data_IF_013130256092
#
_entry.id   IF_013130256092
#
_cell.length_a   1.000
_cell.length_b   1.000
_cell.length_c   1.000
_cell.angle_alpha   90.00
_cell.angle_beta   90.00
_cell.angle_gamma   90.00
#
_symmetry.space_group_name_H-M   'P 1'
#
loop_
_entity.id
_entity.type
_entity.pdbx_description
1 polymer ?
#
# COMPACT_ATOMS: atom_id res chain seq x y z
N UNK A 1 -16.98 34.34 -73.05
CA UNK A 1 -16.81 35.53 -72.50
C UNK A 1 -16.14 35.35 -71.04
N UNK A 2 -15.00 35.48 -71.50
CA UNK A 2 -13.65 36.55 -70.95
C UNK A 2 -14.42 37.24 -69.66
N UNK A 3 -13.30 36.64 -68.97
CA UNK A 3 -11.56 36.69 -69.08
C UNK A 3 -11.37 37.70 -67.67
N UNK A 4 -10.17 36.61 -67.42
CA UNK A 4 -8.82 37.36 -66.78
C UNK A 4 -8.97 38.08 -65.23
N UNK A 5 -7.70 38.25 -64.31
CA UNK A 5 -6.83 38.04 -64.09
C UNK A 5 -5.79 38.60 -63.05
N UNK A 6 -5.78 38.04 -61.84
CA UNK A 6 -4.76 38.62 -61.12
C UNK A 6 -3.43 38.09 -59.81
N UNK A 7 -2.48 37.23 -60.73
CA UNK A 7 -1.16 37.06 -59.96
C UNK A 7 -0.29 38.11 -59.73
N UNK A 8 0.06 37.59 -57.94
CA UNK A 8 1.51 37.98 -57.84
C UNK A 8 1.51 37.39 -56.37
N UNK A 9 2.83 36.71 -55.95
CA UNK A 9 3.80 36.12 -55.89
C UNK A 9 4.74 36.69 -54.94
N UNK A 10 5.30 36.21 -54.18
CA UNK A 10 7.11 36.38 -53.54
C UNK A 10 7.31 37.75 -52.63
N UNK A 11 8.00 36.72 -51.79
CA UNK A 11 9.16 36.81 -51.64
C UNK A 11 9.41 37.78 -50.30
N UNK A 12 10.89 36.91 -49.75
CA UNK A 12 12.32 36.91 -48.99
C UNK A 12 11.93 36.72 -47.43
N UNK A 13 12.75 36.02 -46.60
CA UNK A 13 13.59 35.90 -46.20
C UNK A 13 13.79 36.50 -44.68
N UNK A 14 14.34 35.34 -43.73
CA UNK A 14 15.56 35.29 -43.07
C UNK A 14 16.35 36.20 -41.75
N UNK A 15 16.55 35.59 -40.94
CA UNK A 15 17.21 35.68 -39.90
C UNK A 15 17.32 35.01 -38.90
N UNK A 16 18.96 34.41 -39.20
CA UNK A 16 19.37 34.20 -38.07
C UNK A 16 19.71 34.46 -37.04
N UNK A 17 19.95 34.20 -35.48
CA UNK A 17 20.68 35.17 -34.68
C UNK A 17 20.64 33.94 -33.58
N UNK A 18 22.08 33.21 -33.77
CA UNK A 18 22.83 32.66 -32.62
C UNK A 18 23.82 33.99 -31.93
N UNK A 19 23.40 33.21 -30.75
CA UNK A 19 24.24 34.39 -29.41
C UNK A 19 24.59 33.13 -28.10
N UNK A 20 26.06 32.81 -28.70
CA UNK A 20 26.87 32.02 -27.51
C UNK A 20 26.93 32.58 -26.47
N UNK A 21 27.15 32.00 -25.18
CA UNK A 21 28.08 32.17 -24.24
C UNK A 21 28.26 32.23 -22.55
N UNK A 22 27.95 32.12 -21.66
CA UNK A 22 28.55 31.45 -20.63
C UNK A 22 28.10 31.24 -19.72
N UNK A 23 28.41 29.95 -18.73
CA UNK A 23 29.56 29.41 -18.13
C UNK A 23 28.99 29.83 -16.51
N UNK A 24 29.11 28.80 -15.52
CA UNK A 24 28.98 29.15 -14.49
C UNK A 24 28.39 27.80 -13.83
N UNK A 25 29.21 26.66 -13.78
CA UNK A 25 29.91 25.84 -12.85
C UNK A 25 29.83 26.59 -11.24
N UNK A 26 28.66 25.34 -10.80
CA UNK A 26 29.16 24.86 -9.50
C UNK A 26 28.95 23.47 -9.51
N UNK A 27 30.12 22.74 -9.09
CA UNK A 27 30.29 21.49 -8.37
C UNK A 27 30.60 21.21 -7.12
N UNK A 28 29.54 20.84 -6.01
CA UNK A 28 29.59 20.65 -4.47
C UNK A 28 29.81 18.94 -4.64
N UNK A 29 31.15 18.30 -4.99
CA UNK A 29 31.30 17.46 -4.23
C UNK A 29 32.31 17.69 -2.40
N UNK A 30 31.24 16.47 -1.78
CA UNK A 30 31.29 16.50 -0.28
C UNK A 30 32.15 15.18 -0.41
N UNK A 31 33.44 15.34 -0.22
CA UNK A 31 34.47 14.39 -0.30
C UNK A 31 34.98 14.36 1.53
N UNK A 32 34.90 13.20 2.72
CA UNK A 32 36.01 13.15 3.42
C UNK A 32 35.08 12.02 4.48
N UNK A 33 35.82 10.86 5.24
CA UNK A 33 36.78 10.66 4.96
C UNK A 33 36.82 9.31 5.29
N UNK A 34 37.95 8.57 5.22
CA UNK A 34 37.97 6.96 5.50
C UNK A 34 39.00 7.18 6.74
N UNK A 35 38.73 6.39 7.37
CA UNK A 35 39.54 6.11 8.67
C UNK A 35 39.87 4.26 8.84
N UNK A 36 40.90 4.32 8.38
CA UNK A 36 41.44 3.34 8.80
C UNK A 36 42.47 2.80 10.28
N UNK A 37 41.89 1.88 10.65
CA UNK A 37 42.83 1.27 11.79
C UNK A 37 42.81 0.12 12.35
N UNK A 38 44.05 -0.35 12.02
CA UNK A 38 44.47 -2.02 12.49
C UNK A 38 44.80 -2.01 13.73
N UNK A 39 45.00 -3.33 14.26
CA UNK A 39 45.57 -4.77 14.60
C UNK A 39 45.62 -4.96 15.67
N UNK A 40 45.10 -6.31 16.04
CA UNK A 40 45.88 -7.15 17.19
C UNK A 40 45.23 -8.67 17.59
N UNK A 41 46.31 -9.65 17.26
CA UNK A 41 46.04 -10.96 17.13
C UNK A 41 46.47 -11.45 18.74
N UNK A 42 45.68 -12.96 19.33
CA UNK A 42 45.96 -13.68 20.06
C UNK A 42 45.19 -14.69 20.96
N UNK A 43 45.30 -15.84 21.21
CA UNK A 43 45.44 -17.38 21.27
C UNK A 43 44.83 -18.01 22.31
N UNK A 44 44.39 -19.76 22.08
CA UNK A 44 44.30 -20.71 22.94
C UNK A 44 43.43 -19.93 23.75
N UNK A 45 42.75 -21.42 24.61
CA UNK A 45 43.09 -22.91 24.53
C UNK A 45 41.75 -23.79 25.18
N UNK A 46 41.72 -24.95 24.75
CA UNK A 46 41.36 -26.24 25.60
C UNK A 46 40.51 -26.60 27.05
N UNK A 47 39.53 -27.37 26.93
CA UNK A 47 39.04 -28.65 28.04
C UNK A 47 37.56 -28.87 27.82
N UNK A 48 37.43 -29.68 27.53
CA UNK A 48 37.75 -31.54 27.69
C UNK A 48 36.50 -31.60 28.79
N UNK A 49 35.77 -33.03 28.75
CA UNK A 49 35.37 -33.74 29.56
C UNK A 49 33.67 -33.66 29.66
N UNK A 50 32.91 -34.28 29.50
CA UNK A 50 32.65 -35.84 30.18
C UNK A 50 30.92 -36.54 29.78
N UNK A 51 30.45 -37.25 28.91
CA UNK A 51 30.39 -38.79 29.46
C UNK A 51 28.97 -38.96 29.46
N UNK A 52 28.44 -39.82 28.70
CA UNK A 52 27.12 -40.68 28.79
C UNK A 52 25.64 -40.18 28.98
N UNK A 53 24.69 -40.09 27.86
CA UNK A 53 23.57 -40.27 27.64
C UNK A 53 22.94 -41.84 28.19
N UNK A 54 21.86 -41.66 28.71
CA UNK A 54 20.97 -43.10 29.07
C UNK A 54 19.41 -42.56 28.62
N UNK A 55 19.31 -43.23 27.71
CA UNK A 55 18.21 -42.83 27.15
C UNK A 55 17.11 -44.45 28.14
N UNK A 56 15.85 -43.93 28.11
CA UNK A 56 14.64 -44.86 28.16
C UNK A 56 13.26 -44.24 28.84
N UNK A 57 12.60 -44.59 27.94
CA UNK A 57 11.11 -44.40 28.15
C UNK A 57 9.97 -43.30 29.32
N UNK A 58 9.21 -43.10 28.40
CA UNK A 58 8.42 -43.43 28.40
C UNK A 58 7.16 -41.98 29.20
N UNK A 59 5.95 -42.00 28.40
CA UNK A 59 4.54 -41.25 28.53
C UNK A 59 3.88 -39.75 28.34
N UNK A 60 3.32 -39.85 27.11
CA UNK A 60 2.11 -39.09 26.68
C UNK A 60 1.57 -37.93 27.85
N UNK A 61 1.66 -36.94 27.17
CA UNK A 61 0.79 -35.63 26.88
C UNK A 61 0.80 -35.09 25.41
N UNK A 62 0.42 -35.09 24.66
CA UNK A 62 -0.95 -34.06 24.82
C UNK A 62 -0.85 -33.06 23.92
N UNK A 63 -1.20 -32.86 22.88
CA UNK A 63 -1.66 -31.94 21.65
C UNK A 63 -1.12 -29.91 22.33
N UNK A 64 -0.10 -29.90 22.27
CA UNK A 64 0.33 -28.42 22.07
C UNK A 64 1.57 -27.88 21.32
N UNK A 65 1.50 -28.43 19.98
CA UNK A 65 2.42 -27.72 19.43
C UNK A 65 1.69 -27.78 17.38
N UNK A 66 1.65 -26.56 17.45
CA UNK A 66 1.48 -25.66 16.04
C UNK A 66 1.28 -24.24 16.76
N UNK A 67 1.35 -23.83 17.75
CA UNK A 67 1.35 -22.29 18.04
C UNK A 67 2.33 -21.78 18.29
N UNK A 68 3.68 -22.48 18.44
CA UNK A 68 5.25 -22.01 19.19
C UNK A 68 6.12 -21.89 18.02
N UNK A 69 5.97 -21.81 16.43
CA UNK A 69 7.04 -21.46 16.06
C UNK A 69 6.87 -20.87 14.40
N UNK A 70 6.57 -19.39 14.83
CA UNK A 70 6.56 -18.35 14.14
C UNK A 70 7.87 -18.11 14.89
N UNK A 71 8.71 -17.01 13.91
CA UNK A 71 9.57 -16.22 14.22
C UNK A 71 9.80 -15.16 15.46
N UNK A 72 10.61 -15.34 16.41
CA UNK A 72 10.48 -14.22 16.98
C UNK A 72 11.21 -12.65 16.46
N UNK A 73 10.22 -11.97 16.87
CA UNK A 73 10.06 -11.06 15.95
C UNK A 73 11.23 -10.23 16.19
N UNK A 74 11.89 -9.96 15.25
CA UNK A 74 13.34 -8.94 15.03
C UNK A 74 13.10 -7.25 15.16
N UNK A 75 12.06 -7.28 14.42
CA UNK A 75 12.05 -5.60 14.54
C UNK A 75 10.40 -5.28 14.50
N UNK A 76 10.31 -4.12 15.69
CA UNK A 76 8.52 -3.53 15.78
C UNK A 76 8.70 -2.40 15.34
N UNK A 77 7.93 -2.04 14.04
CA UNK A 77 7.74 -0.60 13.49
C UNK A 77 7.12 0.10 14.11
N UNK A 78 6.97 1.37 14.67
CA UNK A 78 5.75 1.51 15.93
C UNK A 78 5.29 2.55 14.86
N UNK A 79 3.79 2.69 15.27
CA UNK A 79 2.60 2.85 14.63
C UNK A 79 2.32 4.13 15.16
N UNK A 80 1.72 4.95 14.61
CA UNK A 80 0.63 6.04 14.90
C UNK A 80 -0.71 6.54 13.82
N UNK A 81 -1.80 6.75 14.50
CA UNK A 81 -3.16 6.61 14.42
C UNK A 81 -4.18 7.34 14.29
N UNK A 82 -5.63 7.19 14.11
CA UNK A 82 -6.39 7.46 15.06
C UNK A 82 -6.45 6.02 15.88
N UNK A 83 -6.89 5.81 16.84
CA UNK A 83 -7.16 4.46 17.40
C UNK A 83 -8.38 3.55 16.84
N UNK A 84 -9.36 4.49 16.22
CA UNK A 84 -10.42 3.50 15.32
C UNK A 84 -9.51 2.58 14.06
N UNK A 85 -8.62 3.24 14.01
CA UNK A 85 -7.77 2.71 12.41
C UNK A 85 -6.92 1.90 13.08
N UNK A 86 -6.02 1.96 13.44
CA UNK A 86 -5.17 1.06 14.86
C UNK A 86 -5.63 -0.37 15.09
N UNK A 87 -7.35 -0.04 15.00
CA UNK A 87 -7.96 -1.54 15.82
C UNK A 87 -8.68 -1.90 14.45
N UNK A 88 -9.28 -1.58 13.60
CA UNK A 88 -9.27 -1.90 12.69
C UNK A 88 -8.10 -2.94 11.71
N UNK A 89 -7.17 -2.34 11.79
CA UNK A 89 -5.89 -3.18 11.42
C UNK A 89 -5.85 -4.26 12.39
N UNK A 90 -5.62 -4.20 13.88
CA UNK A 90 -5.19 -5.06 14.22
C UNK A 90 -6.51 -6.51 14.27
N UNK A 91 -7.68 -6.03 13.83
CA UNK A 91 -8.93 -6.84 13.52
C UNK A 91 -8.81 -7.59 12.13
N UNK A 92 -8.08 -6.69 11.66
CA UNK A 92 -8.15 -7.62 9.87
C UNK A 92 -6.78 -8.48 9.93
N UNK A 93 -6.14 -8.13 10.71
CA UNK A 93 -4.47 -9.04 11.06
C UNK A 93 -4.65 -9.39 12.26
N UNK A 94 -5.22 -10.45 12.59
CA UNK A 94 -5.39 -10.62 14.02
C UNK A 94 -3.52 -12.03 14.07
N UNK A 95 -3.08 -12.32 13.31
CA UNK A 95 -2.57 -13.42 13.04
C UNK A 95 -1.57 -13.43 12.03
N UNK A 96 -0.63 -14.19 11.76
CA UNK A 96 0.43 -14.50 10.41
C UNK A 96 1.56 -13.26 10.58
N UNK A 97 2.04 -13.32 9.50
CA UNK A 97 3.17 -13.32 8.67
C UNK A 97 3.10 -11.43 8.49
N UNK A 98 2.26 -10.82 8.84
CA UNK A 98 2.45 -9.75 9.22
C UNK A 98 1.10 -9.04 10.21
N UNK A 99 1.22 -8.67 11.13
CA UNK A 99 0.39 -7.92 12.32
C UNK A 99 0.54 -6.47 12.67
N UNK A 100 -0.68 -5.91 13.03
CA UNK A 100 -0.74 -4.83 13.82
C UNK A 100 -0.80 -5.39 15.71
N UNK A 101 -0.09 -4.65 16.30
CA UNK A 101 0.27 -5.32 17.98
C UNK A 101 0.06 -4.08 19.00
N UNK A 102 -1.08 -4.09 19.70
CA UNK A 102 -1.19 -2.86 20.64
C UNK A 102 -0.72 -3.45 21.87
N UNK A 103 0.48 -2.47 22.16
CA UNK A 103 0.87 -3.05 24.20
C UNK A 103 0.89 -1.66 24.86
N UNK A 104 1.42 -1.51 26.18
CA UNK A 104 0.94 -0.16 26.99
C UNK A 104 1.42 0.95 26.58
N UNK A 105 2.54 1.16 25.62
CA UNK A 105 2.96 2.05 25.13
C UNK A 105 2.61 2.95 23.70
N UNK A 106 1.60 1.96 22.67
CA UNK A 106 1.14 2.46 21.78
C UNK A 106 1.45 0.85 20.75
N UNK A 107 0.94 0.99 19.50
CA UNK A 107 0.94 -0.08 18.48
C UNK A 107 2.11 0.04 17.55
N UNK A 108 2.08 -1.41 17.15
CA UNK A 108 3.08 -1.46 16.43
C UNK A 108 3.09 -2.86 15.45
N UNK A 109 4.03 -2.18 13.99
CA UNK A 109 3.65 -3.54 12.65
C UNK A 109 4.89 -4.26 13.33
N UNK A 110 4.54 -5.80 12.89
CA UNK A 110 5.56 -6.81 12.65
C UNK A 110 5.61 -7.19 11.42
N UNK A 111 6.08 -8.05 10.57
CA UNK A 111 5.80 -8.63 9.43
C UNK A 111 7.33 -9.15 9.03
N UNK A 112 7.23 -10.34 8.51
CA UNK A 112 8.45 -11.17 8.08
C UNK A 112 9.50 -10.58 6.83
N UNK A 113 8.66 -9.57 6.25
CA UNK A 113 9.44 -8.64 5.20
C UNK A 113 9.90 -7.84 5.22
N UNK A 114 9.44 -7.43 6.90
CA UNK A 114 10.64 -6.52 7.69
C UNK A 114 11.78 -7.06 8.86
N UNK A 115 11.61 -8.02 9.05
CA UNK A 115 12.65 -9.03 9.97
C UNK A 115 13.70 -9.78 8.91
N UNK A 116 13.10 -9.86 7.46
CA UNK A 116 14.15 -10.50 6.41
C UNK A 116 13.33 -10.01 5.32
N UNK A 117 13.77 -8.65 5.06
CA UNK A 117 13.76 -7.74 3.45
C UNK A 117 14.99 -8.22 2.56
N UNK A 118 14.70 -7.94 1.39
CA UNK A 118 15.05 -8.41 0.41
C UNK A 118 16.77 -7.90 0.86
N UNK A 119 17.78 -8.43 0.06
CA UNK A 119 19.59 -8.56 0.49
C UNK A 119 19.57 -6.70 0.07
N UNK A 120 20.34 -6.14 0.59
CA UNK A 120 20.67 -4.76 0.33
C UNK A 120 19.33 -4.07 1.12
N UNK A 121 18.38 -4.56 1.41
CA UNK A 121 17.52 -2.99 1.55
C UNK A 121 16.95 -3.26 3.43
N UNK A 122 17.74 -2.35 3.49
CA UNK A 122 17.11 -2.15 5.18
C UNK A 122 15.84 -2.07 5.77
N UNK A 123 15.14 -2.99 6.93
CA UNK A 123 14.52 -3.11 7.44
C UNK A 123 13.65 -1.85 7.37
N UNK A 124 13.87 -0.32 7.83
CA UNK A 124 13.42 0.61 7.22
C UNK A 124 13.12 1.22 5.89
N UNK A 125 13.28 0.41 5.10
CA UNK A 125 12.87 0.75 3.77
C UNK A 125 11.82 -0.28 3.69
N UNK A 126 12.12 -1.49 4.28
CA UNK A 126 10.60 -2.47 3.59
C UNK A 126 9.44 -2.31 4.65
N UNK A 127 9.58 -1.50 6.19
CA UNK A 127 8.61 -1.09 6.65
C UNK A 127 7.55 -0.18 6.22
N UNK A 128 7.49 0.98 5.37
CA UNK A 128 6.78 1.58 4.42
C UNK A 128 6.28 0.81 3.49
N UNK A 129 6.51 0.21 2.76
CA UNK A 129 5.49 -1.16 1.80
C UNK A 129 5.00 -1.51 2.37
N UNK A 130 5.22 -2.32 3.48
CA UNK A 130 4.51 -3.30 4.23
C UNK A 130 3.36 -2.54 4.90
N UNK A 131 3.35 -1.07 5.62
CA UNK A 131 2.76 -0.15 6.12
C UNK A 131 1.63 -0.17 4.76
N UNK A 132 1.95 0.08 3.68
CA UNK A 132 1.48 1.08 2.41
C UNK A 132 0.50 -0.28 2.04
N UNK A 133 0.88 -1.43 1.97
CA UNK A 133 0.08 -2.19 1.78
C UNK A 133 -1.23 -2.73 2.78
N UNK A 134 -0.44 -2.90 3.93
CA UNK A 134 -2.05 -2.79 5.10
C UNK A 134 -2.83 -1.94 4.90
N UNK A 135 -2.74 -0.40 5.12
CA UNK A 135 -3.32 0.47 4.54
C UNK A 135 -4.41 0.54 3.54
N UNK A 136 -3.64 -0.13 2.45
CA UNK A 136 -4.40 -0.14 1.15
C UNK A 136 -5.73 -1.17 1.49
N UNK A 137 -5.33 -2.45 2.09
CA UNK A 137 -6.35 -3.72 2.31
C UNK A 137 -7.40 -2.99 3.07
N UNK A 138 -6.87 -2.05 4.33
CA UNK A 138 -7.85 -1.88 5.11
C UNK A 138 -9.04 -0.52 4.91
N UNK A 139 -8.35 0.60 3.44
CA UNK A 139 -9.44 1.36 2.71
C UNK A 139 -10.28 0.38 1.46
N UNK A 140 -9.49 -0.52 1.13
CA UNK A 140 -10.33 -1.36 0.29
C UNK A 140 -11.39 -2.14 0.75
N UNK A 141 -11.32 -2.51 2.23
CA UNK A 141 -12.13 -2.85 3.34
C UNK A 141 -13.96 -1.63 3.84
N UNK A 142 -12.96 -0.76 3.92
CA UNK A 142 -13.68 0.60 4.57
C UNK A 142 -12.76 1.75 3.47
N UNK A 143 -13.74 2.62 2.71
CA UNK A 143 -13.32 3.88 1.99
C UNK A 143 -12.73 4.58 2.58
N UNK A 144 -13.45 4.79 4.28
CA UNK A 144 -13.43 5.53 5.14
C UNK A 144 -12.56 5.64 6.00
N UNK A 145 -11.88 4.41 5.98
CA UNK A 145 -10.49 4.33 6.64
C UNK A 145 -9.37 5.31 6.48
N UNK A 146 -9.04 5.77 7.87
CA UNK A 146 -7.99 7.00 7.83
C UNK A 146 -6.42 6.22 8.14
N UNK A 147 -5.69 6.67 7.21
CA UNK A 147 -4.31 6.10 7.24
C UNK A 147 -3.14 6.00 8.25
N UNK A 148 -2.97 4.73 8.61
CA UNK A 148 -1.87 5.15 10.35
C UNK A 148 -0.94 5.43 9.43
N UNK A 149 0.30 5.61 10.16
CA UNK A 149 2.00 6.64 10.01
C UNK A 149 2.77 5.56 10.25
N UNK A 150 4.06 4.91 10.21
CA UNK A 150 5.14 4.89 10.78
C UNK A 150 5.81 6.14 11.78
N UNK A 151 5.86 6.37 12.72
CA UNK A 151 6.33 6.77 13.65
C UNK A 151 7.67 6.82 13.30
N UNK A 152 8.72 6.55 12.69
CA UNK A 152 9.93 6.22 12.24
C UNK A 152 11.08 5.75 13.13
N UNK A 153 10.14 5.33 14.35
CA UNK A 153 10.77 4.68 15.62
C UNK A 153 10.70 3.28 15.80
N UNK A 154 11.96 2.19 15.47
CA UNK A 154 12.14 0.89 15.58
C UNK A 154 12.56 0.10 16.44
N UNK A 155 12.13 -0.66 17.27
CA UNK A 155 12.94 -1.46 18.25
C UNK A 155 13.36 -3.10 17.89
N UNK A 156 14.63 -3.31 17.88
CA UNK A 156 15.05 -4.38 17.97
C UNK A 156 15.92 -4.82 19.12
N UNK A 157 15.97 -6.34 18.95
CA UNK A 157 16.39 -7.28 20.23
C UNK A 157 17.53 -6.46 21.00
N UNK A 158 17.42 -5.57 21.77
CA UNK A 158 18.66 -4.87 22.43
C UNK A 158 18.64 -3.16 22.08
N UNK A 159 18.20 -2.77 21.04
CA UNK A 159 18.39 -1.32 20.46
C UNK A 159 17.19 -0.33 20.09
N UNK A 160 16.69 0.21 20.31
CA UNK A 160 15.98 1.59 19.62
C UNK A 160 16.57 2.11 18.67
N UNK A 161 16.10 2.15 17.14
CA UNK A 161 16.54 2.78 16.03
C UNK A 161 15.59 3.86 15.52
N UNK A 162 15.88 5.83 16.10
CA UNK A 162 14.96 6.16 15.73
C UNK A 162 15.23 6.74 14.04
N UNK A 163 14.89 6.63 13.27
CA UNK A 163 14.75 7.62 11.74
C UNK A 163 13.59 8.92 11.72
N UNK A 164 14.37 9.86 11.61
CA UNK A 164 13.52 10.96 11.70
C UNK A 164 12.96 10.86 9.94
N UNK A 165 11.68 11.10 9.93
CA UNK A 165 11.19 11.17 9.43
C UNK A 165 9.77 12.46 9.30
N UNK A 166 9.12 13.36 8.83
CA UNK A 166 8.49 14.39 9.21
C UNK A 166 6.87 13.71 9.45
N UNK A 167 6.52 14.52 11.00
CA UNK A 167 5.74 13.64 11.13
C UNK A 167 4.11 15.06 11.00
N UNK A 168 3.08 14.63 10.56
CA UNK A 168 2.17 15.27 10.75
C UNK A 168 0.98 14.83 11.49
N UNK A 169 0.33 15.78 12.34
CA UNK A 169 -1.03 15.37 13.34
C UNK A 169 -2.16 15.83 12.21
N UNK A 170 -3.30 14.59 12.90
CA UNK A 170 -4.81 15.56 12.83
C UNK A 170 -5.48 14.74 13.54
N UNK A 171 -6.76 15.54 13.73
CA UNK A 171 -7.48 15.25 15.11
C UNK A 171 -9.43 14.65 14.15
N UNK A 172 -10.02 13.58 14.73
CA UNK A 172 -10.54 13.21 14.25
C UNK A 172 -12.56 12.72 15.54
N UNK A 173 -13.61 12.60 15.39
CA UNK A 173 -14.40 11.86 16.17
C UNK A 173 -15.06 11.04 14.74
N UNK A 174 -15.07 9.78 15.20
CA UNK A 174 -16.08 8.92 14.43
C UNK A 174 -17.03 7.95 15.59
N UNK A 175 -18.20 8.12 15.46
CA UNK A 175 -19.42 7.69 16.07
C UNK A 175 -19.53 5.95 14.80
N UNK A 176 -19.64 4.94 15.77
CA UNK A 176 -19.32 3.76 15.38
C UNK A 176 -21.16 3.08 15.64
N UNK A 177 -21.50 2.40 15.22
CA UNK A 177 -22.95 1.31 15.50
C UNK A 177 -22.54 0.05 15.60
N UNK A 178 -21.87 -0.90 15.84
CA UNK A 178 -21.24 -2.23 15.94
C UNK A 178 -23.14 -2.53 15.26
N UNK A 179 -23.44 -2.40 14.30
CA UNK A 179 -24.71 -3.63 14.06
C UNK A 179 -24.57 -4.81 14.31
N UNK A 180 -24.91 -5.63 15.07
CA UNK A 180 -25.34 -7.32 15.54
C UNK A 180 -26.27 -7.55 14.43
N UNK A 181 -25.60 -8.31 13.09
CA UNK A 181 -26.71 -8.98 12.11
C UNK A 181 -27.20 -9.85 13.14
N UNK A 182 -28.68 -10.03 13.89
CA UNK A 182 -30.10 -10.90 14.43
C UNK A 182 -30.56 -11.67 13.19
N UNK A 183 -30.40 -13.08 12.97
CA UNK A 183 -31.34 -13.97 12.21
C UNK A 183 -32.60 -13.96 12.97
N UNK A 184 -34.02 -13.90 12.35
CA UNK A 184 -35.43 -14.05 13.12
C UNK A 184 -35.44 -14.60 14.10
N UNK A 185 -34.45 -15.68 15.04
CA UNK A 185 -34.57 -16.32 15.77
C UNK A 185 -33.79 -15.45 16.92
N UNK A 186 -33.50 -14.66 16.84
CA UNK A 186 -32.46 -13.62 18.27
C UNK A 186 -31.01 -14.08 17.84
N UNK A 187 -30.62 -15.07 17.28
CA UNK A 187 -29.16 -15.60 17.32
C UNK A 187 -28.43 -14.51 16.52
N UNK A 188 -27.30 -13.88 17.10
CA UNK A 188 -26.32 -13.13 16.28
C UNK A 188 -25.34 -13.80 15.62
N UNK A 189 -25.27 -13.56 14.54
CA UNK A 189 -24.49 -14.14 13.24
C UNK A 189 -23.15 -14.25 13.31
N UNK A 190 -22.50 -14.87 14.09
CA UNK A 190 -20.73 -14.45 13.84
C UNK A 190 -20.30 -13.88 13.01
N UNK A 191 -19.64 -12.64 13.66
CA UNK A 191 -18.64 -11.90 12.96
C UNK A 191 -17.81 -12.50 11.98
N UNK A 192 -17.84 -12.26 10.48
CA UNK A 192 -17.40 -13.02 9.11
C UNK A 192 -15.79 -13.00 9.95
N UNK A 193 -15.77 -14.05 9.91
CA UNK A 193 -13.87 -14.61 10.24
C UNK A 193 -12.75 -13.28 9.42
N UNK A 194 -11.71 -13.11 10.23
CA UNK A 194 -11.32 -11.81 9.55
C UNK A 194 -10.18 -12.38 8.47
N UNK A 195 -10.88 -12.65 7.41
CA UNK A 195 -9.92 -13.17 6.33
C UNK A 195 -8.73 -12.08 5.81
N UNK A 196 -8.29 -11.16 6.55
CA UNK A 196 -7.31 -10.18 6.20
C UNK A 196 -5.86 -11.17 6.30
N UNK A 197 -5.34 -12.29 7.17
CA UNK A 197 -3.97 -12.59 6.60
C UNK A 197 -4.15 -12.98 5.49
N UNK A 198 -5.26 -13.85 4.75
CA UNK A 198 -5.34 -14.65 3.67
C UNK A 198 -5.01 -13.61 2.54
N UNK A 199 -6.08 -12.30 2.75
CA UNK A 199 -5.80 -11.29 2.06
C UNK A 199 -4.68 -10.54 1.82
N UNK A 200 -3.52 -10.34 2.98
CA UNK A 200 -2.54 -10.15 2.94
C UNK A 200 -1.15 -11.24 2.37
N UNK A 201 -1.52 -12.32 2.30
CA UNK A 201 -0.72 -13.23 1.96
C UNK A 201 -1.21 -13.10 0.23
N UNK A 202 -2.12 -13.14 -0.26
CA UNK A 202 -2.56 -12.64 -1.80
C UNK A 202 -1.34 -11.31 -2.31
N UNK A 203 -2.09 -10.71 -1.59
CA UNK A 203 -1.16 -9.46 -1.99
C UNK A 203 0.49 -9.43 -2.16
N UNK A 204 1.29 -10.17 -1.14
CA UNK A 204 2.29 -10.20 -0.88
C UNK A 204 2.94 -11.16 -1.91
N UNK A 205 1.94 -12.19 -2.56
CA UNK A 205 2.57 -12.95 -3.54
C UNK A 205 2.01 -12.88 -4.96
N UNK A 206 1.78 -11.68 -5.02
CA UNK A 206 0.62 -10.90 -6.10
C UNK A 206 0.80 -9.95 -6.98
N UNK A 207 1.81 -9.68 -7.79
CA UNK A 207 2.21 -8.52 -8.14
C UNK A 207 1.18 -7.15 -8.41
N UNK A 208 0.08 -7.72 -9.10
CA UNK A 208 -0.76 -6.82 -9.46
C UNK A 208 -1.56 -6.28 -8.52
N UNK A 209 -1.99 -6.98 -7.09
CA UNK A 209 -2.72 -7.08 -6.54
C UNK A 209 -1.61 -6.02 -5.41
N UNK A 210 -0.31 -6.14 -5.14
CA UNK A 210 0.34 -5.72 -4.51
C UNK A 210 0.48 -3.74 -4.72
N UNK A 211 0.46 -3.93 -6.24
CA UNK A 211 0.36 -2.75 -7.23
C UNK A 211 -0.78 -2.04 -6.64
N UNK A 212 -1.81 -2.50 -6.70
CA UNK A 212 -3.31 -1.90 -6.64
C UNK A 212 -3.16 -1.35 -5.23
N UNK A 213 -2.65 -2.36 -3.99
CA UNK A 213 -2.95 -2.04 -2.47
C UNK A 213 -1.94 -0.75 -2.06
N UNK A 214 -0.14 -0.61 -3.28
CA UNK A 214 0.26 0.61 -2.76
C UNK A 214 -0.51 2.13 -3.12
N UNK A 215 -1.34 1.76 -4.25
CA UNK A 215 -1.72 2.65 -4.54
C UNK A 215 -2.80 3.38 -3.50
N UNK A 216 -3.68 2.24 -3.60
CA UNK A 216 -4.73 2.31 -2.30
C UNK A 216 -4.41 2.89 -1.11
N UNK A 217 -3.09 2.51 -0.59
CA UNK A 217 -2.44 2.92 0.52
C UNK A 217 -1.69 3.99 0.88
N UNK A 218 -1.96 5.08 -0.34
CA UNK A 218 -1.51 6.56 -0.73
C UNK A 218 -1.86 7.24 0.50
N UNK A 219 -1.51 8.03 1.29
CA UNK A 219 -1.90 9.01 2.68
C UNK A 219 -2.77 9.86 1.72
N UNK A 220 -2.66 10.30 0.86
CA UNK A 220 -3.58 11.13 0.33
C UNK A 220 -5.07 10.64 -0.31
N UNK A 221 -5.94 11.65 0.30
CA UNK A 221 -7.49 11.19 -0.49
C UNK A 221 -7.48 10.71 -1.69
N UNK A 222 -7.25 9.30 -2.29
CA UNK A 222 -7.51 9.42 -3.87
C UNK A 222 -8.11 9.90 -4.20
N UNK A 223 -7.94 10.50 -5.72
CA UNK A 223 -9.04 11.32 -6.23
C UNK A 223 -8.65 10.30 -7.77
N UNK A 224 -9.44 10.97 -8.86
CA UNK A 224 -10.12 10.24 -9.87
C UNK A 224 -8.57 9.22 -10.68
N UNK A 225 -7.36 10.49 -11.11
CA UNK A 225 -6.71 9.94 -11.50
C UNK A 225 -5.79 8.30 -11.11
N UNK A 226 -6.04 8.33 -9.34
CA UNK A 226 -5.63 7.31 -8.77
C UNK A 226 -6.73 6.36 -8.73
N UNK A 227 -7.59 6.58 -8.55
CA UNK A 227 -8.94 5.68 -8.54
C UNK A 227 -9.45 4.99 -10.02
N UNK A 228 -8.83 5.85 -10.79
CA UNK A 228 -8.92 5.31 -12.12
C UNK A 228 -7.47 4.06 -12.54
N UNK A 229 -6.26 4.34 -12.20
CA UNK A 229 -5.17 3.22 -12.29
C UNK A 229 -5.49 2.14 -11.55
N UNK A 230 -6.31 2.17 -10.16
CA UNK A 230 -6.43 0.64 -9.50
C UNK A 230 -7.62 0.00 -10.53
N UNK A 231 -8.64 0.59 -11.17
CA UNK A 231 -9.60 0.26 -12.17
C UNK A 231 -8.34 -0.46 -13.10
N UNK A 232 -7.64 -0.01 -13.96
CA UNK A 232 -6.75 -0.29 -14.76
C UNK A 232 -6.31 -1.67 -14.65
N UNK A 233 -5.95 -1.94 -13.86
CA UNK A 233 -4.96 -3.11 -12.54
C UNK A 233 -5.38 -4.09 -12.48
N UNK A 234 -7.05 -3.71 -11.83
CA UNK A 234 -7.96 -4.73 -11.76
C UNK A 234 -8.43 -5.31 -13.15
N UNK A 235 -8.72 -4.56 -13.86
CA UNK A 235 -9.03 -4.66 -15.10
C UNK A 235 -8.24 -5.30 -16.20
N UNK A 236 -7.16 -5.60 -15.82
CA UNK A 236 -5.89 -5.71 -16.56
C UNK A 236 -5.87 -7.15 -16.45
N UNK A 237 -5.59 -7.47 -14.85
CA UNK A 237 -5.69 -8.98 -14.53
C UNK A 237 -6.73 -10.23 -14.35
N UNK A 238 -7.47 -9.59 -14.40
CA UNK A 238 -9.09 -10.55 -14.76
C UNK A 238 -9.20 -10.93 -16.32
N UNK A 239 -8.62 -10.53 -17.56
CA UNK A 239 -8.37 -10.49 -18.78
C UNK A 239 -8.29 -12.12 -19.19
N UNK A 240 -9.21 -12.90 -19.93
CA UNK A 240 -10.04 -12.17 -21.15
C UNK A 240 -11.40 -11.66 -20.48
N UNK A 241 -11.64 -11.94 -19.52
CA UNK A 241 -13.24 -11.70 -18.66
C UNK A 241 -13.09 -10.08 -18.77
N UNK A 242 -14.46 -9.48 -18.40
CA UNK A 242 -14.53 -8.37 -17.93
C UNK A 242 -15.09 -8.11 -16.73
N UNK A 243 -15.20 -7.62 -15.95
CA UNK A 243 -15.80 -6.67 -15.02
C UNK A 243 -17.65 -7.12 -14.92
N UNK A 244 -18.49 -6.79 -16.00
CA UNK A 244 -19.43 -7.09 -16.11
C UNK A 244 -19.67 -8.83 -16.43
N UNK A 245 -18.72 -9.53 -16.93
CA UNK A 245 -19.28 -10.81 -17.34
C UNK A 245 -18.55 -11.57 -15.43
N UNK A 246 -18.11 -10.90 -14.87
CA UNK A 246 -18.17 -11.61 -13.55
C UNK A 246 -19.18 -11.11 -12.51
N UNK A 247 -19.84 -10.31 -13.03
CA UNK A 247 -20.78 -9.55 -12.01
C UNK A 247 -20.44 -8.79 -11.01
N UNK A 248 -18.84 -8.58 -10.98
CA UNK A 248 -18.44 -7.60 -10.39
C UNK A 248 -18.78 -5.80 -9.89
N UNK A 249 -19.28 -5.72 -11.42
CA UNK A 249 -19.57 -4.33 -11.83
C UNK A 249 -20.68 -4.28 -12.88
N UNK A 250 -21.80 -3.36 -12.91
CA UNK A 250 -22.60 -3.39 -14.15
C UNK A 250 -21.92 -2.35 -15.21
N UNK A 251 -22.03 -2.31 -16.63
CA UNK A 251 -21.74 -1.74 -17.42
C UNK A 251 -22.32 0.14 -17.03
N UNK A 252 -23.15 0.55 -16.57
CA UNK A 252 -23.64 1.76 -16.25
C UNK A 252 -22.67 2.37 -14.70
N UNK A 253 -22.31 1.73 -14.12
CA UNK A 253 -21.44 1.70 -13.09
C UNK A 253 -20.01 2.18 -13.44
N UNK A 254 -19.81 1.24 -14.91
CA UNK A 254 -18.50 1.23 -15.36
C UNK A 254 -18.27 2.37 -16.02
N UNK A 255 -19.82 3.04 -16.85
CA UNK A 255 -19.91 4.34 -17.85
C UNK A 255 -20.11 5.41 -16.24
N UNK A 256 -20.45 5.13 -15.75
CA UNK A 256 -20.81 6.45 -14.63
C UNK A 256 -19.18 7.02 -14.40
N UNK A 257 -18.44 5.81 -13.74
CA UNK A 257 -17.25 6.35 -13.27
C UNK A 257 -16.34 6.52 -14.07
N UNK A 258 -15.93 5.96 -15.35
CA UNK A 258 -14.73 6.56 -16.59
C UNK A 258 -15.38 7.95 -17.15
N UNK A 259 -16.83 7.66 -17.18
CA UNK A 259 -17.51 9.25 -17.57
C UNK A 259 -17.04 10.21 -16.85
N UNK A 260 -16.77 9.93 -15.46
CA UNK A 260 -17.10 11.51 -14.47
C UNK A 260 -15.39 11.04 -14.07
N UNK A 261 -14.72 10.29 -14.08
CA UNK A 261 -13.21 10.46 -13.88
C UNK A 261 -12.55 10.92 -15.13
N UNK A 262 -12.95 10.66 -16.73
CA UNK A 262 -12.00 11.02 -17.50
C UNK A 262 -12.83 12.73 -18.02
N UNK A 263 -13.43 13.31 -17.49
CA UNK A 263 -14.36 14.43 -18.00
C UNK A 263 -14.00 15.91 -17.39
N UNK A 264 -13.38 16.99 -18.08
CA UNK A 264 -13.36 18.22 -16.81
C UNK A 264 -14.03 18.71 -17.08
N UNK A 265 -15.58 18.81 -18.01
CA UNK A 265 -16.66 19.63 -17.65
C UNK A 265 -17.31 18.45 -16.68
N UNK A 266 -17.19 17.95 -16.35
CA UNK A 266 -17.69 16.36 -15.13
C UNK A 266 -17.09 16.91 -13.65
N UNK A 267 -15.67 16.96 -13.65
CA UNK A 267 -14.75 16.82 -12.36
C UNK A 267 -13.85 18.00 -12.88
N UNK A 268 -14.14 18.19 -13.27
CA UNK A 268 -13.21 20.01 -13.56
C UNK A 268 -11.29 19.84 -13.84
N UNK A 269 -10.88 20.07 -12.85
CA UNK A 269 -9.03 20.20 -12.58
C UNK A 269 -8.79 18.61 -12.41
N UNK A 270 -10.08 17.92 -11.47
CA UNK A 270 -9.51 16.63 -10.81
C UNK A 270 -10.00 15.78 -11.74
N UNK A 271 -10.31 15.93 -13.27
CA UNK A 271 -10.24 15.12 -14.36
C UNK A 271 -9.17 14.07 -14.85
N UNK A 272 -9.07 12.95 -15.37
CA UNK A 272 -7.55 13.04 -16.03
C UNK A 272 -7.40 13.71 -16.86
N UNK A 273 -8.14 14.08 -18.12
CA UNK A 273 -8.00 14.83 -19.06
C UNK A 273 -7.89 16.07 -18.82
N UNK A 274 -7.48 17.47 -19.52
CA UNK A 274 -7.81 18.53 -19.15
C UNK A 274 -8.64 18.50 -20.60
N UNK A 275 -9.05 18.57 -21.53
CA UNK A 275 -9.70 18.65 -22.94
C UNK A 275 -10.23 17.31 -22.75
N UNK A 276 -11.58 16.96 -23.26
CA UNK A 276 -12.48 15.98 -24.01
C UNK A 276 -13.54 16.21 -24.90
N UNK A 277 -13.65 16.03 -25.93
CA UNK A 277 -14.94 15.93 -26.83
C UNK A 277 -16.58 15.23 -26.31
N UNK A 278 -16.97 16.01 -27.39
CA UNK A 278 -18.60 14.78 -27.43
C UNK A 278 -19.25 15.52 -26.09
N UNK A 279 -21.04 14.75 -25.68
CA UNK A 279 -21.70 15.49 -24.53
C UNK A 279 -22.04 14.88 -23.50
N UNK A 280 -21.67 15.47 -22.66
CA UNK A 280 -21.55 15.23 -21.41
C UNK A 280 -22.28 13.47 -20.93
N UNK A 281 -21.86 12.95 -20.03
CA UNK A 281 -22.35 11.57 -19.89
C UNK A 281 -23.92 11.49 -18.77
N UNK A 282 -24.57 10.79 -19.37
CA UNK A 282 -25.92 10.81 -18.94
C UNK A 282 -25.99 10.44 -17.27
N UNK A 283 -24.86 9.76 -16.87
CA UNK A 283 -25.17 9.47 -15.63
C UNK A 283 -23.77 10.04 -14.91
N UNK A 284 -23.81 10.11 -13.91
CA UNK A 284 -22.10 10.72 -13.12
C UNK A 284 -21.85 10.15 -11.80
N UNK A 285 -21.01 10.05 -11.44
CA UNK A 285 -20.56 9.40 -10.03
C UNK A 285 -19.97 10.11 -9.44
N UNK A 286 -19.81 10.81 -7.77
CA UNK A 286 -19.35 11.10 -7.27
C UNK A 286 -17.86 10.72 -6.79
N UNK A 287 -16.70 11.17 -6.47
CA UNK A 287 -15.40 10.60 -6.17
C UNK A 287 -15.74 10.19 -4.68
N UNK A 288 -16.64 10.15 -3.77
CA UNK A 288 -17.18 9.39 -2.76
C UNK A 288 -18.03 7.81 -3.21
N UNK A 289 -18.53 8.03 -4.21
CA UNK A 289 -19.33 6.75 -5.35
C UNK A 289 -18.09 6.28 -5.18
N UNK A 290 -16.97 6.63 -6.45
CA UNK A 290 -15.91 5.99 -7.22
C UNK A 290 -14.89 5.76 -6.20
N UNK A 291 -14.42 6.39 -4.95
CA UNK A 291 -14.36 5.11 -3.92
C UNK A 291 -14.74 4.00 -2.90
N UNK A 292 -15.88 4.12 -3.18
CA UNK A 292 -17.34 2.86 -2.76
C UNK A 292 -16.77 1.54 -3.91
N UNK A 293 -16.97 2.67 -5.16
CA UNK A 293 -16.91 1.02 -6.17
C UNK A 293 -15.86 0.56 -6.63
N UNK A 294 -14.69 1.46 -6.27
CA UNK A 294 -13.05 1.08 -6.32
C UNK A 294 -12.47 -0.09 -5.36
N UNK A 295 -13.52 0.17 -4.03
CA UNK A 295 -12.70 -0.69 -2.70
C UNK A 295 -13.55 -1.84 -3.11
N UNK A 296 -15.29 -1.56 -3.24
CA UNK A 296 -15.71 -3.00 -3.50
C UNK A 296 -15.00 -3.96 -4.20
N UNK A 297 -14.56 -3.66 -5.79
CA UNK A 297 -13.88 -3.87 -6.63
C UNK A 297 -12.58 -4.90 -6.00
N UNK A 298 -11.95 -4.00 -5.75
CA UNK A 298 -10.79 -4.74 -5.47
C UNK A 298 -10.94 -5.58 -3.97
N UNK A 299 -11.21 -5.75 -3.08
CA UNK A 299 -12.13 -6.03 -2.24
C UNK A 299 -12.35 -7.86 -2.79
N UNK A 300 -13.47 -7.42 -3.67
CA UNK A 300 -14.32 -8.89 -4.60
C UNK A 300 -12.77 -9.55 -5.74
N UNK A 301 -12.22 -8.75 -6.52
CA UNK A 301 -11.05 -9.23 -6.53
C UNK A 301 -10.26 -10.13 -6.07
N UNK A 302 -9.57 -9.37 -4.68
CA UNK A 302 -8.75 -9.85 -4.11
C UNK A 302 -8.96 -11.74 -3.81
N UNK A 303 -10.67 -11.42 -2.97
CA UNK A 303 -11.21 -12.68 -2.49
C UNK A 303 -11.48 -13.52 -3.92
N UNK A 304 -11.63 -13.30 -5.49
CA UNK A 304 -11.23 -13.94 -6.33
C UNK A 304 -9.89 -14.80 -6.59
N UNK A 305 -9.03 -14.34 -5.71
CA UNK A 305 -7.34 -15.25 -5.81
C UNK A 305 -7.73 -16.39 -4.88
N UNK A 306 -8.35 -16.34 -3.76
CA UNK A 306 -7.93 -16.98 -2.62
C UNK A 306 -8.22 -18.48 -2.82
#
# INVERSE_FOLDING_TARGET
MEGASGQSAASSTDSQRRVTRAAGHNRSEVRLSAASSQSATSTSAAGLGSVLATALNGTTRGRASDADSLSSVKVKAWLRGHDFDLQDLINLLPGGETRVVKVEDGHYLESIEIDEPPDGVPFYEAAPRVLRRINGLARARNPNFELVELTGNYSTDGWDHTVVSMASIKARARIQATGVVRKPNGAVLPAQPADGPARAQVAASTPAVDEALDIMGQLDVLSWPQLYKVFEIVRADIKPQSLVDLGWASADEISAFTGSANRPDVSGTRARHARMGGAPPHRQMSEEGARELISRLVTTWIDSKR
#
